data_IF_077915452899
#
_entry.id   IF_077915452899
#
_cell.length_a   1.000
_cell.length_b   1.000
_cell.length_c   1.000
_cell.angle_alpha   90.00
_cell.angle_beta   90.00
_cell.angle_gamma   90.00
#
_symmetry.space_group_name_H-M   'P 1'
#
loop_
_entity.id
_entity.type
_entity.pdbx_description
1 polymer ?
#
# COMPACT_ATOMS: atom_id res chain seq x y z
N UNK A 1 -39.00 -0.94 -7.39
CA UNK A 1 -38.04 -1.42 -6.42
C UNK A 1 -36.71 -0.47 -6.66
N UNK A 2 -36.57 0.38 -5.00
CA UNK A 2 -35.65 0.86 -4.56
C UNK A 2 -34.22 0.00 -4.80
N UNK A 3 -33.13 0.82 -5.36
CA UNK A 3 -31.92 0.41 -6.06
C UNK A 3 -31.72 -0.15 -5.01
N UNK A 4 -30.72 -1.65 -5.02
CA UNK A 4 -30.20 -2.14 -3.69
C UNK A 4 -28.56 -0.78 -3.57
N UNK A 5 -28.58 -0.75 -2.21
CA UNK A 5 -27.56 0.27 -1.98
C UNK A 5 -25.81 -0.55 -2.15
N UNK A 6 -25.40 0.16 -2.78
CA UNK A 6 -24.18 0.01 -2.95
C UNK A 6 -23.45 -0.69 -1.86
N UNK A 7 -22.98 -2.15 -1.62
CA UNK A 7 -22.12 -2.88 -0.71
C UNK A 7 -20.63 -2.44 -0.74
N UNK A 8 -20.10 -2.02 -2.14
CA UNK A 8 -19.09 -2.02 -2.13
C UNK A 8 -18.11 -0.93 -3.26
N UNK A 9 -17.51 -0.01 -2.77
CA UNK A 9 -17.24 1.07 -3.91
C UNK A 9 -15.30 0.53 -3.90
N UNK A 10 -15.29 0.05 -5.46
CA UNK A 10 -13.50 -0.10 -6.02
C UNK A 10 -13.24 1.25 -6.14
N UNK A 11 -12.19 1.91 -5.62
CA UNK A 11 -11.69 2.91 -5.56
C UNK A 11 -10.47 2.59 -6.59
N UNK A 12 -10.63 3.57 -7.42
CA UNK A 12 -9.31 3.46 -8.71
C UNK A 12 -8.68 4.64 -8.57
N UNK A 13 -7.15 5.05 -8.83
CA UNK A 13 -6.76 6.27 -9.18
C UNK A 13 -5.63 5.99 -10.28
N UNK A 14 -5.70 6.29 -11.15
CA UNK A 14 -4.55 6.40 -12.37
C UNK A 14 -4.31 8.08 -12.92
N UNK A 15 -3.05 7.25 -13.54
CA UNK A 15 -2.11 8.46 -14.16
C UNK A 15 -1.17 8.25 -15.01
N UNK A 16 -1.41 8.56 -16.47
CA UNK A 16 -0.65 8.05 -17.74
C UNK A 16 -0.69 6.53 -17.48
N UNK A 17 -1.16 5.41 -17.76
CA UNK A 17 -1.26 4.21 -17.48
C UNK A 17 -2.00 3.22 -18.74
N UNK A 18 -2.66 4.15 -19.87
CA UNK A 18 -2.78 3.20 -21.08
C UNK A 18 -2.76 1.83 -21.02
N UNK A 19 -1.51 1.09 -21.29
CA UNK A 19 -1.43 0.20 -21.36
C UNK A 19 -1.83 -0.67 -20.51
N UNK A 20 -2.52 -0.72 -19.10
CA UNK A 20 -2.59 -1.40 -17.87
C UNK A 20 -4.30 -1.07 -17.51
N UNK A 21 -4.58 0.00 -17.87
CA UNK A 21 -6.15 0.45 -17.00
C UNK A 21 -7.21 -0.18 -17.36
N UNK A 22 -6.91 -0.78 -18.93
CA UNK A 22 -8.14 -1.63 -19.43
C UNK A 22 -7.98 -2.90 -18.81
N UNK A 23 -6.77 -3.73 -18.16
CA UNK A 23 -6.66 -5.34 -17.46
C UNK A 23 -7.33 -4.80 -16.03
N UNK A 24 -7.36 -3.84 -15.65
CA UNK A 24 -7.07 -3.60 -14.28
C UNK A 24 -9.04 -3.85 -13.72
N UNK A 25 -9.84 -2.67 -14.98
CA UNK A 25 -10.76 -2.61 -15.13
C UNK A 25 -11.84 -3.63 -15.08
N UNK A 26 -11.24 -4.34 -16.09
CA UNK A 26 -11.84 -5.85 -16.69
C UNK A 26 -11.73 -7.15 -15.61
N UNK A 27 -10.33 -6.72 -15.07
CA UNK A 27 -10.34 -7.37 -13.55
C UNK A 27 -11.49 -7.73 -12.27
N UNK A 28 -11.81 -6.25 -12.22
CA UNK A 28 -12.85 -5.86 -11.29
C UNK A 28 -13.87 -6.24 -12.09
N UNK A 29 -14.66 -6.09 -12.69
CA UNK A 29 -15.45 -5.99 -14.04
C UNK A 29 -16.08 -7.73 -13.60
N UNK A 30 -15.32 -8.49 -13.84
CA UNK A 30 -15.79 -9.97 -13.65
C UNK A 30 -15.84 -10.46 -12.63
N UNK A 31 -15.66 -9.36 -11.46
CA UNK A 31 -15.46 -10.08 -9.91
C UNK A 31 -17.39 -10.72 -9.54
N UNK A 32 -17.40 -11.88 -8.81
CA UNK A 32 -18.43 -12.30 -8.58
C UNK A 32 -18.90 -12.06 -7.37
N UNK A 33 -20.38 -11.61 -6.63
CA UNK A 33 -20.82 -11.37 -5.59
C UNK A 33 -22.25 -11.23 -5.71
N UNK A 34 -22.32 -11.65 -4.30
CA UNK A 34 -23.94 -11.48 -4.05
C UNK A 34 -24.47 -10.55 -3.84
N UNK A 35 -23.77 -8.93 -3.93
CA UNK A 35 -23.95 -7.98 -3.38
C UNK A 35 -23.99 -6.79 -4.61
N UNK A 36 -24.09 -5.80 -5.28
CA UNK A 36 -23.85 -4.88 -5.53
C UNK A 36 -22.86 -4.14 -5.52
N UNK A 37 -21.43 -3.87 -6.74
CA UNK A 37 -20.61 -3.13 -6.15
C UNK A 37 -20.63 -1.84 -7.34
N UNK A 38 -19.75 -1.13 -7.37
CA UNK A 38 -19.22 0.13 -8.33
C UNK A 38 -17.71 0.36 -8.40
N UNK A 39 -17.10 0.75 -9.50
CA UNK A 39 -16.14 1.33 -9.59
C UNK A 39 -15.65 2.90 -9.75
N UNK A 40 -15.22 3.56 -8.66
CA UNK A 40 -14.82 4.81 -8.73
C UNK A 40 -13.31 5.26 -9.47
N UNK A 41 -13.37 5.37 -10.14
CA UNK A 41 -12.06 6.12 -11.02
C UNK A 41 -11.87 7.42 -11.01
N UNK A 42 -10.55 7.89 -10.59
CA UNK A 42 -10.22 8.94 -9.92
C UNK A 42 -9.06 8.88 -11.37
N UNK A 43 -9.30 9.94 -12.67
CA UNK A 43 -8.08 10.23 -13.64
C UNK A 43 -7.29 11.39 -12.94
N UNK A 44 -5.90 11.62 -12.87
CA UNK A 44 -5.40 12.51 -12.42
C UNK A 44 -4.91 13.18 -13.40
N UNK A 45 -5.90 13.87 -14.61
CA UNK A 45 -5.31 14.33 -15.73
C UNK A 45 -4.56 13.91 -16.94
N UNK A 46 -4.76 12.05 -17.26
CA UNK A 46 -3.46 11.91 -17.82
C UNK A 46 -3.52 12.19 -19.19
N UNK A 47 -2.35 12.33 -19.81
CA UNK A 47 -2.19 12.83 -20.97
C UNK A 47 -1.66 11.83 -22.19
N UNK A 48 -1.71 10.40 -22.02
CA UNK A 48 -2.39 9.30 -22.45
C UNK A 48 -3.62 9.20 -22.68
N UNK A 49 -3.61 7.55 -23.89
CA UNK A 49 -5.19 7.44 -23.38
C UNK A 49 -5.82 6.57 -21.89
N UNK A 50 -5.19 6.76 -21.59
CA UNK A 50 -5.97 6.50 -19.59
C UNK A 50 -6.75 6.85 -19.84
N UNK A 51 -7.17 8.22 -20.07
CA UNK A 51 -9.00 9.25 -19.65
C UNK A 51 -9.99 8.41 -21.25
N UNK A 52 -9.24 8.59 -22.31
CA UNK A 52 -9.95 7.65 -23.51
C UNK A 52 -10.58 6.48 -22.94
N UNK A 53 -9.60 5.38 -22.23
CA UNK A 53 -10.09 4.04 -21.87
C UNK A 53 -11.35 4.28 -20.67
N UNK A 54 -11.26 4.72 -19.78
CA UNK A 54 -11.66 4.86 -18.83
C UNK A 54 -13.30 5.35 -19.16
N UNK A 55 -13.27 6.11 -19.85
CA UNK A 55 -14.35 6.85 -20.32
C UNK A 55 -15.71 5.86 -20.82
N UNK A 56 -14.85 5.24 -21.66
CA UNK A 56 -15.32 4.57 -23.00
C UNK A 56 -15.69 3.06 -22.28
N UNK A 57 -14.97 2.64 -20.83
CA UNK A 57 -15.66 1.76 -19.58
C UNK A 57 -16.84 2.54 -18.96
N UNK A 58 -17.07 3.31 -18.83
CA UNK A 58 -17.74 4.07 -18.29
C UNK A 58 -19.38 4.76 -18.62
N UNK A 59 -19.12 4.66 -20.21
CA UNK A 59 -20.40 4.90 -21.03
C UNK A 59 -20.28 3.05 -21.02
N UNK A 60 -19.78 2.56 -21.27
CA UNK A 60 -20.52 0.85 -21.97
C UNK A 60 -20.83 0.60 -20.46
N UNK A 61 -20.81 0.94 -19.14
CA UNK A 61 -21.05 0.04 -17.94
C UNK A 61 -21.29 1.22 -16.95
N UNK A 62 -22.26 2.45 -17.02
CA UNK A 62 -22.82 3.82 -16.94
C UNK A 62 -23.30 3.41 -15.00
N UNK A 63 -24.23 1.71 -14.66
CA UNK A 63 -24.35 1.37 -13.53
C UNK A 63 -23.36 1.43 -12.64
N UNK A 64 -22.29 0.96 -13.24
CA UNK A 64 -20.93 0.25 -12.08
C UNK A 64 -19.41 1.11 -12.33
N UNK A 65 -19.53 2.04 -13.46
CA UNK A 65 -18.83 2.66 -13.58
C UNK A 65 -18.96 4.13 -13.09
N UNK A 66 -18.20 4.85 -12.19
CA UNK A 66 -18.58 6.28 -12.10
C UNK A 66 -17.22 6.93 -12.31
N UNK A 67 -16.61 7.21 -13.45
CA UNK A 67 -14.95 8.60 -14.05
C UNK A 67 -15.67 10.16 -13.44
N UNK A 68 -14.06 9.96 -12.89
CA UNK A 68 -13.69 11.52 -12.67
C UNK A 68 -12.44 11.99 -12.78
N UNK A 69 -12.04 12.75 -14.17
CA UNK A 69 -10.96 13.27 -14.94
C UNK A 69 -11.19 14.64 -13.98
N UNK A 70 -9.67 14.63 -13.15
CA UNK A 70 -9.27 15.76 -12.56
C UNK A 70 -8.77 17.21 -13.55
N UNK A 71 -8.85 18.02 -13.53
CA UNK A 71 -8.43 19.42 -14.02
C UNK A 71 -8.39 20.16 -12.91
N UNK A 72 -6.81 20.92 -13.05
CA UNK A 72 -5.10 20.28 -13.40
C UNK A 72 -5.68 18.97 -12.62
N UNK A 73 -4.04 18.34 -12.86
CA UNK A 73 -3.87 17.40 -12.33
C UNK A 73 -2.95 17.68 -10.53
N UNK A 74 -3.65 17.14 -9.77
CA UNK A 74 -3.67 17.28 -8.45
C UNK A 74 -2.60 16.61 -7.80
N UNK A 75 -2.12 15.39 -7.93
CA UNK A 75 -1.03 14.48 -7.42
C UNK A 75 -1.56 13.47 -7.18
N UNK A 76 -1.22 13.02 -6.81
CA UNK A 76 -1.84 11.22 -6.49
C UNK A 76 -2.14 11.20 -5.14
N UNK A 77 -1.93 11.69 -3.98
CA UNK A 77 -2.61 11.64 -2.39
C UNK A 77 -4.05 13.10 -2.67
N UNK A 78 -4.19 13.89 -3.28
CA UNK A 78 -5.45 14.78 -3.43
C UNK A 78 -6.13 14.03 -4.42
N UNK A 79 -5.60 13.15 -5.08
CA UNK A 79 -6.88 12.69 -6.23
C UNK A 79 -7.40 11.28 -5.27
N UNK A 80 -6.27 10.36 -5.03
CA UNK A 80 -6.90 9.52 -4.03
C UNK A 80 -8.07 9.87 -2.84
N UNK A 81 -7.65 10.98 -2.49
CA UNK A 81 -8.87 11.16 -1.19
C UNK A 81 -9.96 11.88 -1.67
N UNK A 82 -9.87 12.67 -3.12
CA UNK A 82 -11.01 13.04 -3.89
C UNK A 82 -11.85 11.39 -4.55
N UNK A 83 -11.13 10.97 -4.93
CA UNK A 83 -11.68 9.42 -5.14
C UNK A 83 -12.50 8.84 -4.00
N UNK A 84 -11.97 8.86 -3.07
CA UNK A 84 -12.37 8.10 -1.91
C UNK A 84 -13.74 8.92 -1.23
N UNK A 85 -14.15 9.85 -1.60
CA UNK A 85 -14.75 10.83 -1.12
C UNK A 85 -16.07 10.82 -2.11
N UNK A 86 -15.51 9.98 -3.24
CA UNK A 86 -17.10 9.64 -3.92
C UNK A 86 -17.44 7.95 -4.13
N UNK A 87 -16.88 7.61 -3.03
CA UNK A 87 -17.28 5.95 -2.73
C UNK A 87 -18.09 5.98 -1.92
N UNK A 88 -19.55 5.44 -2.46
CA UNK A 88 -21.01 5.43 -1.53
C UNK A 88 -21.04 4.05 -0.92
N UNK A 89 -19.90 3.21 -1.05
CA UNK A 89 -20.21 1.89 -0.61
C UNK A 89 -19.73 1.76 1.11
N UNK A 90 -20.59 0.69 1.61
CA UNK A 90 -20.19 0.31 3.33
C UNK A 90 -18.83 0.02 3.17
N UNK A 91 -18.00 -0.73 2.25
CA UNK A 91 -17.06 -0.99 2.53
C UNK A 91 -16.37 -0.57 0.87
N UNK A 92 -14.56 -0.31 1.22
CA UNK A 92 -14.10 0.22 -0.23
C UNK A 92 -12.76 -1.17 -0.46
N UNK A 93 -13.05 -1.55 -1.74
CA UNK A 93 -11.35 -2.19 -2.06
C UNK A 93 -10.53 -1.06 -2.62
N UNK A 94 -9.58 -1.46 -3.09
CA UNK A 94 -8.17 -0.36 -3.57
C UNK A 94 -7.59 -1.30 -4.80
N UNK A 95 -7.91 -0.82 -6.20
CA UNK A 95 -7.35 -1.29 -7.08
C UNK A 95 -6.46 -0.20 -7.88
N UNK A 96 -5.29 0.00 -7.81
CA UNK A 96 -4.44 1.25 -8.77
C UNK A 96 -4.69 0.68 -10.33
N UNK A 97 -4.71 1.65 -11.17
CA UNK A 97 -4.86 1.22 -12.69
C UNK A 97 -3.82 0.66 -13.14
N UNK A 98 -2.94 0.48 -12.98
CA UNK A 98 -1.42 -0.66 -13.33
C UNK A 98 -1.16 -2.03 -12.80
N UNK A 99 -2.50 -2.09 -11.88
CA UNK A 99 -2.48 -3.24 -11.07
C UNK A 99 -3.55 -4.51 -11.37
N UNK A 100 -3.95 -5.40 -10.81
CA UNK A 100 -5.13 -6.19 -11.27
C UNK A 100 -5.25 -7.25 -10.68
N UNK A 101 -6.29 -7.68 -9.83
CA UNK A 101 -7.29 -9.54 -9.73
C UNK A 101 -7.15 -10.38 -10.13
N UNK A 102 -6.82 -11.55 -9.58
CA UNK A 102 -6.33 -12.57 -10.42
C UNK A 102 -7.74 -13.40 -9.70
N UNK A 103 -8.16 -13.40 -8.35
CA UNK A 103 -9.24 -14.38 -8.45
C UNK A 103 -11.07 -13.38 -7.98
N UNK A 104 -11.57 -14.03 -9.05
CA UNK A 104 -12.67 -13.70 -9.27
C UNK A 104 -14.08 -13.47 -7.81
N UNK A 105 -13.71 -13.85 -7.05
CA UNK A 105 -14.25 -14.21 -6.07
C UNK A 105 -13.41 -13.46 -4.46
N UNK A 106 -12.91 -12.17 -5.02
CA UNK A 106 -11.66 -11.60 -4.04
C UNK A 106 -12.90 -10.68 -3.19
N UNK A 107 -13.32 -9.73 -3.68
CA UNK A 107 -14.43 -9.33 -3.37
C UNK A 107 -15.73 -9.73 -2.36
N UNK A 108 -15.99 -10.84 -2.58
CA UNK A 108 -16.99 -11.85 -1.65
C UNK A 108 -16.14 -12.26 -0.52
N UNK A 109 -14.93 -13.03 -0.72
CA UNK A 109 -14.45 -13.36 0.52
C UNK A 109 -13.39 -12.55 1.54
N UNK A 110 -13.70 -11.12 1.09
CA UNK A 110 -13.34 -9.93 2.02
C UNK A 110 -14.63 -9.58 2.71
N UNK A 111 -15.47 -9.04 1.61
CA UNK A 111 -16.75 -9.14 2.53
C UNK A 111 -17.56 -10.01 3.39
N UNK A 112 -17.36 -11.11 2.93
CA UNK A 112 -17.41 -12.20 4.31
C UNK A 112 -16.51 -12.25 5.34
N UNK A 113 -15.97 -12.37 5.27
CA UNK A 113 -14.34 -11.95 6.45
C UNK A 113 -14.55 -10.61 7.23
N UNK A 114 -15.09 -9.78 6.76
CA UNK A 114 -15.44 -8.42 7.47
C UNK A 114 -17.00 -8.45 7.96
N UNK A 115 -18.41 -8.51 7.28
CA UNK A 115 -19.20 -8.76 8.12
C UNK A 115 -19.31 -10.19 9.07
N UNK A 116 -18.48 -11.05 9.16
CA UNK A 116 -18.08 -12.01 10.36
C UNK A 116 -17.52 -11.83 11.07
N UNK A 117 -16.38 -10.27 11.12
CA UNK A 117 -15.69 -10.05 11.80
C UNK A 117 -15.69 -8.52 12.25
N UNK A 118 -16.84 -8.20 13.21
CA UNK A 118 -17.08 -6.52 13.43
C UNK A 118 -15.82 -6.06 13.85
N UNK A 119 -14.80 -6.46 14.81
CA UNK A 119 -14.10 -5.99 15.44
C UNK A 119 -12.77 -5.58 13.99
N UNK A 120 -12.81 -5.76 13.14
CA UNK A 120 -11.89 -5.84 12.07
C UNK A 120 -12.11 -4.46 11.17
N UNK A 121 -11.17 -3.57 10.96
CA UNK A 121 -11.31 -2.60 10.07
C UNK A 121 -10.83 -2.62 8.76
N UNK A 122 -9.70 -3.33 8.70
CA UNK A 122 -8.94 -3.55 7.21
C UNK A 122 -9.02 -5.74 7.04
N UNK A 123 -9.18 -5.86 5.93
CA UNK A 123 -9.13 -7.09 5.08
C UNK A 123 -7.87 -6.84 4.11
N UNK A 124 -6.81 -7.11 4.46
CA UNK A 124 -5.85 -7.54 3.23
C UNK A 124 -5.84 -9.22 2.91
N UNK A 125 -4.91 -9.31 1.58
CA UNK A 125 -4.25 -10.78 1.50
C UNK A 125 -2.88 -10.55 0.63
N UNK A 126 -2.50 -11.73 0.50
CA UNK A 126 -1.03 -12.12 -0.26
C UNK A 126 -1.51 -11.68 -1.59
N UNK A 127 -0.25 -11.36 -2.26
CA UNK A 127 0.15 -11.23 -3.58
C UNK A 127 0.84 -11.60 -4.48
N UNK A 128 0.81 -11.33 -5.77
CA UNK A 128 1.91 -11.69 -6.64
C UNK A 128 2.55 -10.36 -6.78
N UNK A 129 3.66 -10.32 -7.88
CA UNK A 129 4.56 -10.11 -8.17
C UNK A 129 4.66 -9.94 -9.73
N UNK A 130 4.49 -8.78 -10.87
CA UNK A 130 4.78 -9.51 -12.04
C UNK A 130 5.93 -8.29 -12.40
N UNK A 131 7.02 -8.86 -13.02
CA UNK A 131 7.81 -8.30 -13.16
C UNK A 131 8.27 -8.79 -14.60
N UNK A 132 9.05 -8.03 -15.30
CA UNK A 132 9.80 -8.55 -16.60
C UNK A 132 9.04 -9.70 -17.68
N UNK A 133 7.53 -9.80 -17.53
CA UNK A 133 6.89 -10.83 -17.70
C UNK A 133 7.05 -12.14 -16.78
N UNK A 134 7.49 -11.99 -15.50
CA UNK A 134 7.56 -13.10 -14.63
C UNK A 134 6.85 -12.69 -13.46
N UNK A 135 5.62 -13.80 -13.46
CA UNK A 135 5.02 -13.52 -11.87
C UNK A 135 5.27 -14.65 -10.96
N UNK A 136 5.97 -14.03 -9.37
CA UNK A 136 6.25 -14.40 -8.59
C UNK A 136 5.23 -14.53 -7.59
N UNK A 137 5.03 -15.38 -6.42
CA UNK A 137 4.01 -14.98 -5.50
C UNK A 137 5.19 -14.35 -4.18
N UNK A 138 4.43 -13.10 -3.55
CA UNK A 138 4.73 -12.61 -2.31
C UNK A 138 4.69 -13.26 -1.16
N UNK A 139 5.50 -13.25 -0.23
CA UNK A 139 5.47 -13.65 1.25
C UNK A 139 4.94 -15.43 0.95
N UNK A 140 5.99 -16.17 1.91
CA UNK A 140 5.45 -17.47 2.06
C UNK A 140 4.41 -17.45 2.31
N UNK A 141 3.70 -18.89 2.51
CA UNK A 141 2.12 -19.22 2.57
C UNK A 141 2.47 -18.48 3.75
N UNK A 142 1.42 -18.10 4.76
CA UNK A 142 1.06 -18.17 5.99
C UNK A 142 0.84 -18.95 6.86
N UNK A 143 1.01 -19.09 8.05
CA UNK A 143 0.76 -20.69 8.52
C UNK A 143 -0.58 -20.68 9.35
N UNK A 144 -1.78 -19.86 9.03
CA UNK A 144 -3.09 -20.43 9.21
C UNK A 144 -3.68 -19.30 7.91
N UNK A 145 -5.00 -19.48 7.71
CA UNK A 145 -6.12 -19.08 6.59
C UNK A 145 -6.21 -17.50 6.81
N UNK A 146 -5.92 -17.55 8.10
CA UNK A 146 -6.48 -16.02 8.54
C UNK A 146 -5.53 -15.52 9.63
N UNK A 147 -4.55 -14.42 9.11
CA UNK A 147 -3.77 -13.57 10.35
C UNK A 147 -4.56 -12.64 11.01
N UNK A 148 -4.30 -12.03 12.34
CA UNK A 148 -4.24 -11.33 12.79
C UNK A 148 -2.77 -10.18 13.08
N UNK A 149 -2.97 -8.81 12.24
CA UNK A 149 -1.63 -8.38 12.30
C UNK A 149 -2.17 -6.48 13.49
N UNK A 150 -1.69 -6.79 13.95
CA UNK A 150 -0.99 -5.13 14.93
C UNK A 150 -0.69 -4.02 13.89
N UNK A 151 -0.98 -3.03 14.65
CA UNK A 151 -0.72 -1.68 14.34
C UNK A 151 0.80 -2.17 14.54
N UNK A 152 1.28 -2.33 15.75
CA UNK A 152 2.85 -2.34 15.89
C UNK A 152 3.66 -3.63 15.33
N UNK A 153 2.90 -4.59 14.40
CA UNK A 153 3.80 -5.52 13.36
C UNK A 153 3.43 -4.75 11.95
N UNK A 154 2.33 -4.33 11.83
CA UNK A 154 2.90 -3.13 10.49
C UNK A 154 3.44 -1.99 10.75
N UNK A 155 3.79 -1.93 11.58
CA UNK A 155 5.01 -0.75 11.64
C UNK A 155 6.09 -1.00 11.08
N UNK A 156 6.30 -1.96 11.77
CA UNK A 156 7.87 -3.10 11.73
C UNK A 156 7.80 -3.98 10.66
N UNK A 157 7.01 -4.04 10.14
CA UNK A 157 7.17 -5.11 8.78
C UNK A 157 5.75 -5.19 7.97
N UNK A 158 5.81 -3.75 7.04
CA UNK A 158 4.94 -3.61 5.92
C UNK A 158 4.89 -4.26 5.23
N UNK A 159 3.91 -5.25 4.79
CA UNK A 159 3.85 -6.69 4.12
C UNK A 159 2.89 -6.95 2.98
N UNK A 160 1.89 -5.86 3.20
CA UNK A 160 0.92 -5.81 2.36
C UNK A 160 0.91 -4.66 0.93
N UNK A 161 -0.22 -5.27 -0.65
CA UNK A 161 -0.34 -4.21 -1.10
C UNK A 161 -1.44 -3.47 -1.37
N UNK A 162 -1.20 -2.33 -1.96
CA UNK A 162 -2.68 -1.50 -2.08
C UNK A 162 -3.52 -2.17 -2.90
N UNK A 163 -3.52 -2.96 -3.92
CA UNK A 163 -4.89 -3.77 -4.62
C UNK A 163 -5.23 -4.97 -3.68
N UNK A 164 -4.61 -5.23 -2.53
CA UNK A 164 -4.93 -6.42 -1.49
C UNK A 164 -5.90 -5.54 -0.55
N UNK A 165 -5.74 -4.05 -0.09
CA UNK A 165 -7.13 -3.84 0.66
C UNK A 165 -8.07 -3.73 0.57
N UNK A 166 -9.02 -3.81 1.61
CA UNK A 166 -10.36 -3.88 1.69
C UNK A 166 -10.79 -3.33 2.93
N UNK A 167 -11.28 -2.14 3.14
CA UNK A 167 -11.47 -1.81 4.42
C UNK A 167 -13.29 -1.44 4.92
N UNK A 168 -13.42 -0.88 5.66
CA UNK A 168 -14.61 -0.22 6.49
C UNK A 168 -15.03 1.56 5.75
N UNK A 169 -15.67 1.60 5.08
CA UNK A 169 -15.61 3.26 4.51
C UNK A 169 -15.88 3.85 5.90
N UNK A 170 -16.13 3.83 6.72
CA UNK A 170 -16.54 4.69 8.01
C UNK A 170 -14.94 4.05 9.15
N UNK A 171 -14.38 3.51 8.54
CA UNK A 171 -13.10 3.31 9.55
C UNK A 171 -11.87 4.30 9.15
N UNK A 172 -12.23 4.98 7.74
CA UNK A 172 -11.03 6.32 7.32
C UNK A 172 -11.45 7.44 8.32
N UNK A 173 -10.43 8.40 8.14
CA UNK A 173 -10.72 9.44 8.20
C UNK A 173 -11.87 10.35 7.91
N UNK A 174 -12.53 11.27 7.70
CA UNK A 174 -13.42 11.98 7.28
C UNK A 174 -13.84 13.66 7.90
N UNK A 175 -13.14 14.56 7.55
CA UNK A 175 -12.53 14.91 6.38
C UNK A 175 -10.46 14.17 6.95
N UNK A 176 -9.96 13.56 6.08
CA UNK A 176 -8.45 13.18 6.12
C UNK A 176 -7.71 14.54 6.80
N UNK A 177 -6.86 14.56 7.27
CA UNK A 177 -5.85 15.51 8.39
C UNK A 177 -5.06 16.23 6.72
N UNK A 178 -4.88 17.51 6.63
CA UNK A 178 -4.05 18.57 5.81
C UNK A 178 -2.82 17.59 5.36
N UNK A 179 -2.17 16.81 6.33
CA UNK A 179 -0.90 16.54 5.83
C UNK A 179 -0.73 15.67 5.15
N UNK A 180 -2.18 14.62 4.80
CA UNK A 180 -1.96 12.96 4.47
C UNK A 180 -2.17 13.76 2.89
N UNK A 181 -2.47 14.90 2.40
CA UNK A 181 -2.26 15.13 0.66
C UNK A 181 -0.61 15.35 0.63
N UNK A 182 0.70 15.52 1.63
CA UNK A 182 1.51 15.43 1.46
C UNK A 182 2.60 14.07 1.40
N UNK A 183 1.84 12.79 2.05
CA UNK A 183 2.54 12.15 1.73
C UNK A 183 3.39 11.33 1.11
N UNK A 184 3.99 10.56 0.43
CA UNK A 184 4.39 9.53 -0.63
C UNK A 184 4.18 8.18 -0.56
N UNK A 185 4.05 7.87 0.90
CA UNK A 185 3.29 6.47 1.00
C UNK A 185 2.21 6.58 1.92
N UNK A 186 1.26 6.90 0.84
CA UNK A 186 -0.34 7.31 1.07
C UNK A 186 -1.02 5.63 1.60
N UNK A 187 -0.86 4.80 1.03
CA UNK A 187 -1.15 3.25 0.99
C UNK A 187 -0.97 2.77 3.03
N UNK A 188 0.74 3.24 3.47
CA UNK A 188 1.18 2.96 4.42
C UNK A 188 0.39 3.75 5.26
N UNK A 189 -0.01 5.10 5.18
CA UNK A 189 -0.52 5.87 6.52
C UNK A 189 -1.89 5.60 6.46
N UNK A 190 -2.64 5.04 5.07
CA UNK A 190 -3.93 4.09 5.04
C UNK A 190 -4.31 3.51 6.08
N UNK A 191 -3.22 2.41 6.00
CA UNK A 191 -3.72 0.82 7.04
C UNK A 191 -3.67 1.76 8.37
N UNK A 192 -2.44 2.82 8.58
CA UNK A 192 -2.12 3.15 10.26
C UNK A 192 -3.72 4.01 10.79
N UNK A 193 -4.33 4.81 9.68
CA UNK A 193 -5.81 5.16 10.15
C UNK A 193 -6.39 4.11 10.59
N UNK A 194 -6.46 3.08 9.36
CA UNK A 194 -7.70 1.87 9.69
C UNK A 194 -7.12 1.31 10.93
N UNK A 195 -6.03 1.16 11.32
CA UNK A 195 -5.69 0.25 12.22
C UNK A 195 -5.81 0.93 13.72
N UNK A 196 -6.43 2.20 13.59
CA UNK A 196 -6.36 2.88 14.82
C UNK A 196 -8.12 2.86 15.37
N UNK A 197 -8.93 1.84 14.19
CA UNK A 197 -10.29 1.94 14.20
C UNK A 197 -10.75 0.61 14.64
N UNK A 198 -9.80 -0.33 13.85
CA UNK A 198 -10.63 -2.01 14.22
C UNK A 198 -8.68 -2.76 13.79
N UNK A 199 -9.09 -3.89 14.43
CA UNK A 199 -7.45 -4.84 14.04
C UNK A 199 -8.03 -4.99 12.30
N UNK A 200 -6.66 -5.82 11.81
CA UNK A 200 -6.06 -6.03 10.27
C UNK A 200 -6.16 -7.29 10.34
N UNK A 201 -7.10 -7.71 9.37
CA UNK A 201 -7.15 -9.09 8.74
C UNK A 201 -6.37 -9.61 7.81
N UNK A 202 -5.65 -10.43 7.41
CA UNK A 202 -4.80 -10.82 6.08
C UNK A 202 -5.31 -12.28 5.74
N UNK A 203 -5.94 -12.34 4.66
CA UNK A 203 -6.15 -13.99 4.13
C UNK A 203 -5.24 -14.82 3.36
N UNK A 204 -4.82 -16.00 3.76
CA UNK A 204 -4.18 -16.75 3.07
C UNK A 204 -4.30 -17.06 1.53
N UNK A 205 -5.10 -16.08 0.72
CA UNK A 205 -5.06 -15.81 -0.47
C UNK A 205 -4.53 -15.21 -1.27
N UNK A 206 -3.92 -15.66 -2.62
CA UNK A 206 -3.02 -14.74 -3.47
C UNK A 206 -4.03 -14.25 -4.60
N UNK A 207 -4.80 -12.82 -4.47
CA UNK A 207 -5.91 -12.47 -5.16
C UNK A 207 -5.89 -11.28 -6.71
N UNK A 208 -4.64 -10.71 -5.75
CA UNK A 208 -4.26 -9.40 -6.78
C UNK A 208 -2.67 -9.57 -7.17
N UNK A 209 -2.16 -9.13 -8.54
CA UNK A 209 -0.92 -9.04 -9.28
C UNK A 209 -0.51 -7.02 -9.00
N UNK A 210 1.08 -7.20 -8.04
CA UNK A 210 1.57 -6.03 -8.33
C UNK A 210 2.29 -5.85 -9.52
N UNK A 211 2.37 -4.64 -10.81
CA UNK A 211 2.62 -4.77 -11.74
C UNK A 211 3.46 -4.09 -11.42
N UNK A 212 5.02 -4.48 -11.37
CA UNK A 212 6.22 -3.69 -11.43
C UNK A 212 6.95 -3.36 -12.78
N UNK A 213 6.97 -2.20 -13.35
CA UNK A 213 6.85 -1.56 -14.40
C UNK A 213 8.14 -0.20 -14.02
N UNK A 214 8.97 0.42 -15.01
CA UNK A 214 9.91 1.03 -14.38
C UNK A 214 9.15 2.60 -14.28
N UNK A 215 8.13 3.20 -14.48
CA UNK A 215 7.14 4.53 -14.51
C UNK A 215 6.41 4.36 -13.36
N UNK A 216 6.72 3.30 -12.20
CA UNK A 216 6.20 3.45 -10.96
C UNK A 216 6.47 4.65 -10.60
N UNK A 217 5.95 5.31 -9.03
CA UNK A 217 6.52 6.19 -8.47
C UNK A 217 7.54 5.67 -7.60
N UNK A 218 7.07 4.75 -6.68
CA UNK A 218 8.36 3.75 -6.35
C UNK A 218 9.74 3.87 -6.98
N UNK A 219 10.18 3.82 -7.75
CA UNK A 219 11.25 4.04 -9.21
C UNK A 219 11.58 5.75 -9.47
N UNK A 220 10.91 6.54 -9.73
CA UNK A 220 10.83 7.61 -10.16
C UNK A 220 11.50 8.43 -8.78
N UNK A 221 11.75 8.64 -8.00
CA UNK A 221 12.03 9.68 -6.85
C UNK A 221 13.00 9.22 -6.36
N UNK A 222 14.06 10.18 -5.84
CA UNK A 222 15.32 10.15 -5.19
C UNK A 222 14.87 9.41 -3.79
N UNK A 223 15.86 7.87 -3.30
CA UNK A 223 15.35 7.75 -2.16
C UNK A 223 15.64 8.21 -0.80
N UNK A 224 16.18 9.43 -0.98
CA UNK A 224 16.28 10.38 -0.06
C UNK A 224 15.37 11.30 0.22
N UNK A 225 14.75 11.54 -0.63
CA UNK A 225 12.96 12.07 -0.64
C UNK A 225 12.06 11.15 -0.25
N UNK A 226 12.11 10.28 -0.69
CA UNK A 226 10.85 9.17 -0.21
C UNK A 226 11.15 8.63 1.61
N UNK A 227 12.51 8.79 2.35
CA UNK A 227 13.15 8.64 2.94
C UNK A 227 12.60 9.58 4.16
N UNK A 228 12.67 10.98 3.31
CA UNK A 228 12.50 12.06 4.37
C UNK A 228 11.46 12.22 4.50
N UNK A 229 10.82 12.14 3.94
CA UNK A 229 9.10 12.49 3.60
C UNK A 229 8.04 11.52 4.27
N UNK A 230 8.93 10.10 4.59
CA UNK A 230 8.00 8.84 5.39
C UNK A 230 8.63 9.20 6.41
N UNK A 231 9.74 9.22 6.89
CA UNK A 231 10.18 9.94 8.53
C UNK A 231 9.63 10.91 8.95
N UNK A 232 9.05 11.97 8.41
CA UNK A 232 8.59 12.93 8.78
C UNK A 232 6.93 13.07 9.12
N UNK A 233 6.59 11.98 7.95
CA UNK A 233 5.14 11.76 8.14
C UNK A 233 4.54 10.86 9.63
N UNK A 234 6.02 9.72 9.67
CA UNK A 234 5.39 8.69 10.97
C UNK A 234 6.06 9.94 11.93
N UNK A 235 6.51 10.63 12.24
CA UNK A 235 6.61 11.84 13.22
C UNK A 235 5.43 12.77 13.70
N UNK A 236 4.80 13.22 12.41
CA UNK A 236 3.30 13.84 12.39
C UNK A 236 2.43 12.79 12.51
N UNK A 237 2.06 11.37 12.30
CA UNK A 237 1.25 10.37 12.77
C UNK A 237 1.55 10.07 14.10
N UNK A 238 2.66 10.19 14.61
CA UNK A 238 2.93 9.61 16.07
C UNK A 238 2.22 10.65 17.01
N UNK A 239 2.31 11.89 16.75
CA UNK A 239 1.82 13.25 16.98
C UNK A 239 -0.04 12.87 16.90
N UNK A 240 0.25 12.74 15.98
CA UNK A 240 -1.90 12.40 15.50
C UNK A 240 -2.48 11.34 16.38
N UNK A 241 -1.30 10.57 16.67
CA UNK A 241 -2.37 8.96 17.69
C UNK A 241 -2.15 9.60 18.84
N UNK A 242 -1.76 10.55 19.54
CA UNK A 242 -1.42 11.01 20.58
C UNK A 242 -0.31 9.99 21.58
N UNK A 243 1.16 9.72 20.63
CA UNK A 243 1.62 9.09 20.91
C UNK A 243 1.44 7.60 21.63
N UNK A 244 0.29 7.09 21.00
CA UNK A 244 -0.01 5.80 21.05
C UNK A 244 0.84 4.86 20.87
N UNK A 245 1.51 4.83 19.85
CA UNK A 245 2.37 3.90 18.79
C UNK A 245 3.75 4.49 19.20
N UNK A 246 3.72 5.16 19.99
CA UNK A 246 5.71 5.83 19.76
C UNK A 246 6.70 5.49 19.67
N UNK A 247 7.03 4.60 20.64
CA UNK A 247 8.14 3.28 21.02
C UNK A 247 7.97 2.89 19.46
N UNK A 248 7.20 2.07 18.89
CA UNK A 248 7.52 1.51 17.69
C UNK A 248 7.90 2.58 16.90
N UNK A 249 7.28 3.82 16.45
CA UNK A 249 7.30 4.34 16.08
C UNK A 249 8.71 4.50 15.19
N UNK A 250 9.28 5.40 16.67
CA UNK A 250 10.73 5.54 17.01
C UNK A 250 11.89 4.46 16.30
N UNK A 251 11.27 3.45 16.77
CA UNK A 251 12.12 1.98 16.23
C UNK A 251 12.24 2.00 14.73
N UNK A 252 10.95 2.48 13.81
CA UNK A 252 11.00 2.62 12.75
C UNK A 252 11.87 3.32 11.92
N UNK A 253 11.66 4.51 12.62
CA UNK A 253 12.20 5.80 12.44
C UNK A 253 13.94 5.53 12.39
N UNK A 254 14.35 5.38 13.39
CA UNK A 254 15.48 4.68 13.62
C UNK A 254 16.12 3.88 12.84
N UNK A 255 15.30 2.79 12.14
CA UNK A 255 15.98 1.33 11.32
C UNK A 255 15.94 2.26 10.18
N UNK A 256 15.05 3.15 9.63
CA UNK A 256 15.27 3.94 8.30
C UNK A 256 16.14 4.95 8.29
N UNK A 257 16.86 5.30 9.12
CA UNK A 257 17.84 6.26 9.45
C UNK A 257 19.33 5.44 9.37
N UNK A 258 19.44 3.99 9.75
CA UNK A 258 20.04 3.32 9.65
C UNK A 258 20.31 2.77 8.19
N UNK A 259 19.68 2.56 7.64
CA UNK A 259 19.29 1.80 6.09
C UNK A 259 19.95 2.90 5.07
N UNK A 260 18.96 3.77 5.64
CA UNK A 260 20.09 5.14 4.56
C UNK A 260 21.36 5.20 5.17
N UNK A 261 21.33 5.58 5.85
CA UNK A 261 23.15 6.02 6.31
C UNK A 261 24.21 4.45 6.02
N UNK A 262 23.51 3.39 5.69
CA UNK A 262 24.73 2.14 5.36
C UNK A 262 24.87 2.92 3.88
N UNK A 263 23.46 3.07 2.82
CA UNK A 263 23.81 3.67 1.70
C UNK A 263 24.20 4.91 0.95
N UNK A 264 24.45 6.02 2.16
CA UNK A 264 24.82 6.91 1.92
C UNK A 264 26.29 7.03 1.39
N UNK A 265 26.49 7.68 0.31
CA UNK A 265 28.11 8.06 -0.20
C UNK A 265 28.51 9.01 1.57
N UNK A 266 29.80 7.67 1.43
CA UNK A 266 30.39 8.45 2.72
C UNK A 266 31.36 7.68 3.10
N UNK A 267 32.46 8.04 4.33
CA UNK A 267 33.73 7.24 4.74
C UNK A 267 33.09 5.85 5.75
N UNK A 268 33.89 5.27 5.36
CA UNK A 268 33.67 3.54 5.72
C UNK A 268 34.11 4.22 7.59
N UNK A 269 34.45 4.92 7.96
CA UNK A 269 34.89 5.08 9.81
C UNK A 269 33.64 5.82 10.08
N UNK A 270 32.85 6.84 9.63
CA UNK A 270 32.11 7.36 10.03
C UNK A 270 30.44 6.51 10.29
N UNK A 271 30.99 5.63 9.44
CA UNK A 271 29.54 4.87 9.61
C UNK A 271 29.77 3.36 10.65
N UNK A 272 31.39 3.22 10.90
CA UNK A 272 31.42 2.45 12.07
C UNK A 272 31.11 3.53 13.23
N UNK A 273 31.82 4.92 13.59
CA UNK A 273 31.51 5.65 14.48
C UNK A 273 29.44 5.60 14.69
N UNK A 274 28.72 5.71 13.80
CA UNK A 274 27.42 5.60 13.42
C UNK A 274 27.13 4.22 14.20
N UNK A 275 27.58 3.05 14.28
CA UNK A 275 27.18 1.92 14.29
C UNK A 275 27.56 1.93 15.84
N UNK A 276 28.50 1.91 16.36
CA UNK A 276 29.20 2.13 17.87
C UNK A 276 28.37 2.65 18.44
N UNK A 277 27.88 4.01 18.31
CA UNK A 277 26.96 5.29 18.93
C UNK A 277 25.78 4.33 19.43
N UNK A 278 25.02 3.43 18.52
CA UNK A 278 23.57 3.34 18.10
C UNK A 278 23.73 0.92 18.55
N UNK A 279 25.16 0.71 19.44
CA UNK A 279 25.11 -0.53 19.11
C UNK A 279 23.84 -1.15 20.43
N UNK A 280 23.82 -0.58 21.17
CA UNK A 280 22.52 -0.73 22.43
C UNK A 280 20.91 -1.20 21.44
N UNK A 281 20.56 0.13 20.84
CA UNK A 281 19.77 -0.24 20.25
C UNK A 281 19.73 -1.37 18.79
N UNK A 282 20.89 -1.99 18.23
CA UNK A 282 21.19 -2.67 17.42
C UNK A 282 20.91 -4.20 18.05
N UNK A 283 21.25 -4.41 19.11
CA UNK A 283 21.65 -5.45 20.27
C UNK A 283 20.10 -5.99 20.60
N UNK A 284 18.99 -5.09 20.19
CA UNK A 284 17.54 -5.17 21.16
C UNK A 284 16.43 -5.69 19.82
N UNK A 285 17.12 -4.53 18.75
CA UNK A 285 16.41 -4.82 17.76
C UNK A 285 16.38 -5.53 16.27
N UNK A 286 17.73 -5.96 16.31
CA UNK A 286 18.18 -6.85 14.96
C UNK A 286 18.59 -8.17 15.10
N UNK A 287 17.96 -8.87 16.31
CA UNK A 287 17.93 -10.04 16.62
C UNK A 287 17.42 -11.36 15.30
N UNK A 288 16.42 -10.57 14.34
CA UNK A 288 16.19 -11.72 13.01
C UNK A 288 17.35 -11.24 12.10
N UNK A 289 17.09 -12.33 11.49
CA UNK A 289 17.70 -13.02 10.08
C UNK A 289 17.92 -11.67 9.23
N UNK A 290 17.29 -10.70 8.94
CA UNK A 290 17.19 -9.74 8.47
C UNK A 290 18.38 -8.59 9.09
N UNK A 291 17.91 -8.36 10.33
CA UNK A 291 18.86 -7.11 11.22
C UNK A 291 20.39 -8.12 10.68
N UNK A 292 20.80 -9.21 10.64
CA UNK A 292 21.91 -9.46 10.95
C UNK A 292 22.21 -9.41 9.29
N UNK A 293 21.68 -9.74 8.42
CA UNK A 293 22.26 -9.52 7.25
C UNK A 293 22.62 -8.29 6.85
N UNK A 294 21.61 -6.96 7.59
CA UNK A 294 21.91 -5.58 7.59
C UNK A 294 23.37 -5.59 7.74
N UNK A 295 23.23 -5.99 9.50
CA UNK A 295 24.77 -5.58 10.09
C UNK A 295 26.00 -6.03 9.17
N UNK A 296 25.89 -7.05 8.47
CA UNK A 296 27.23 -7.96 7.92
C UNK A 296 27.32 -7.16 6.85
N UNK A 297 25.78 -6.42 5.77
CA UNK A 297 26.24 -5.75 4.55
C UNK A 297 27.01 -4.40 5.45
N UNK A 298 26.75 -3.68 6.53
CA UNK A 298 27.57 -2.58 6.82
C UNK A 298 28.91 -2.77 7.55
N UNK A 299 29.33 -4.05 7.71
CA UNK A 299 30.77 -4.36 8.07
C UNK A 299 31.49 -5.15 7.15
N UNK A 300 31.11 -5.34 6.20
CA UNK A 300 31.62 -6.11 4.73
C UNK A 300 31.78 -5.21 3.52
N UNK A 301 32.96 -5.00 3.18
CA UNK A 301 32.90 -4.23 2.08
C UNK A 301 32.82 -5.11 0.86
N UNK A 302 32.13 -4.56 0.32
CA UNK A 302 31.35 -4.51 -1.05
C UNK A 302 32.09 -5.58 -1.89
N UNK A 303 33.64 -5.58 -2.04
CA UNK A 303 34.35 -6.41 -2.92
C UNK A 303 34.39 -8.06 -2.46
N UNK A 304 34.27 -7.94 -1.06
CA UNK A 304 34.00 -9.11 -0.04
C UNK A 304 32.62 -9.89 0.09
N UNK A 305 31.76 -9.34 -0.02
CA UNK A 305 30.69 -9.84 -0.24
C UNK A 305 30.33 -10.45 -1.64
N UNK A 306 31.44 -9.58 -3.11
CA UNK A 306 31.15 -10.31 -4.22
C UNK A 306 31.80 -11.74 -4.74
N UNK A 307 32.54 -12.12 -3.38
CA UNK A 307 33.31 -13.01 -3.31
C UNK A 307 32.68 -14.24 -2.95
N UNK A 308 31.64 -13.80 -2.32
CA UNK A 308 30.83 -15.33 -1.53
C UNK A 308 29.87 -15.71 -2.21
N UNK A 309 29.68 -14.99 -3.40
CA UNK A 309 28.39 -15.38 -4.17
C UNK A 309 28.82 -16.71 -5.38
N UNK A 310 30.11 -16.22 -5.33
CA UNK A 310 30.74 -17.26 -6.63
C UNK A 310 31.28 -18.60 -5.50
#
# INVERSE_FOLDING_TARGET
>A
MFPQSIKVSVCMIAYNQEAFIAQAIESILNQKTTFPFEIVIGDDNSKDDTGKICRNYAEKFPEKIKYYRREPNLGMMPNLIATLANCDGKYIAMCEGDDFWTDENKLQYQADFLEANPDYSLCCHTHFVLSKNKMTPVNKDLSQNVITVSTEQYLLHPFFHTSSYFFRNDAQPKPYPDWYNHVLAGDHFLVLFLSMKGKIGCLNKRMSVFRNHGSSVSFTRAAKEIKQNFVHHLEVFDQYSNLKFHTTIQRVIHKWNLVYKIYEPGGYFEKIIYFFKNIGFYSRNFTDVGGLKLLIKYFVPGSILRRVKN
#
